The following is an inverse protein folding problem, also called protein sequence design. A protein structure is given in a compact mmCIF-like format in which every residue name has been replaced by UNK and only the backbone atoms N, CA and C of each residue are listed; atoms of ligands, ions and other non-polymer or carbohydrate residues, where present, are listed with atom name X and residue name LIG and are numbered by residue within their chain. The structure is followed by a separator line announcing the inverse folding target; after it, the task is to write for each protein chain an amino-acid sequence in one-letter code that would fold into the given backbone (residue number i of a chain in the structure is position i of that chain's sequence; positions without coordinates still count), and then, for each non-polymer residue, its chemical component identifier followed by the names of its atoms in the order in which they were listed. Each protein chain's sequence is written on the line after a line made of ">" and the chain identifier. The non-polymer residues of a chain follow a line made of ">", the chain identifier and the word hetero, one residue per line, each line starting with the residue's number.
data_IF_367191435834
#
_entry.id   IF_367191435834
#
_cell.length_a   1.000
_cell.length_b   1.000
_cell.length_c   1.000
_cell.angle_alpha   90.00
_cell.angle_beta   90.00
_cell.angle_gamma   90.00
#
_symmetry.space_group_name_H-M   'P 1'
#
loop_
_entity.id
_entity.type
_entity.pdbx_description
1 polymer ?
#
# COMPACT_ATOMS: atom_id res chain seq x y z
N UNK A 1 65.52 -17.55 -46.32
CA UNK A 1 65.00 -17.14 -44.75
C UNK A 1 63.87 -16.23 -44.72
N UNK A 2 62.76 -16.78 -44.53
CA UNK A 2 61.57 -16.38 -44.06
C UNK A 2 60.71 -16.46 -42.72
N UNK A 3 60.88 -15.53 -42.14
CA UNK A 3 60.18 -15.59 -40.59
C UNK A 3 58.47 -15.16 -40.60
N UNK A 4 57.82 -16.00 -40.28
CA UNK A 4 56.19 -16.21 -40.69
C UNK A 4 55.65 -15.74 -39.51
N UNK A 5 55.54 -14.44 -38.57
CA UNK A 5 55.00 -14.79 -37.63
C UNK A 5 53.49 -14.48 -37.29
N UNK A 6 52.94 -15.82 -36.82
CA UNK A 6 51.41 -15.91 -36.59
C UNK A 6 51.32 -14.94 -35.11
N UNK A 7 50.51 -13.76 -35.75
CA UNK A 7 49.81 -13.12 -34.64
C UNK A 7 48.30 -13.84 -34.21
N UNK A 8 48.36 -14.57 -32.94
CA UNK A 8 46.81 -14.45 -32.81
C UNK A 8 46.44 -13.63 -32.04
N UNK A 9 44.99 -13.55 -33.01
CA UNK A 9 44.16 -12.37 -32.60
C UNK A 9 43.00 -13.39 -31.51
N UNK A 10 43.13 -12.78 -30.14
CA UNK A 10 42.06 -13.26 -29.19
C UNK A 10 41.11 -12.50 -29.10
N UNK A 11 39.72 -13.41 -30.09
CA UNK A 11 38.37 -12.69 -29.65
C UNK A 11 37.82 -13.05 -28.00
N UNK A 12 37.97 -11.82 -27.63
CA UNK A 12 37.11 -11.53 -26.60
C UNK A 12 35.86 -11.51 -27.03
N UNK A 13 34.82 -12.89 -26.80
CA UNK A 13 33.28 -12.60 -26.73
C UNK A 13 32.59 -12.41 -25.19
N UNK A 14 32.57 -11.30 -25.34
CA UNK A 14 32.04 -10.46 -23.86
C UNK A 14 30.45 -10.87 -24.34
N UNK A 15 30.21 -11.91 -23.39
CA UNK A 15 28.54 -12.69 -23.51
C UNK A 15 27.88 -11.59 -22.41
N UNK A 16 27.09 -10.67 -23.12
CA UNK A 16 26.10 -9.70 -22.13
C UNK A 16 24.88 -10.96 -21.23
N UNK A 17 25.18 -11.21 -20.23
CA UNK A 17 23.65 -11.68 -19.53
C UNK A 17 23.01 -10.67 -19.40
N UNK A 18 21.35 -10.45 -20.16
CA UNK A 18 20.59 -10.00 -19.91
C UNK A 18 20.18 -10.11 -18.86
N UNK A 19 19.80 -9.47 -17.83
CA UNK A 19 18.94 -10.45 -16.44
C UNK A 19 17.40 -9.61 -16.98
N UNK A 20 16.70 -10.60 -17.68
CA UNK A 20 15.31 -10.01 -17.80
C UNK A 20 14.59 -9.88 -16.01
N UNK A 21 14.44 -8.45 -15.43
CA UNK A 21 13.22 -8.21 -14.23
C UNK A 21 12.89 -8.56 -14.41
N UNK A 22 11.63 -9.83 -13.86
CA UNK A 22 10.40 -10.32 -14.35
C UNK A 22 9.57 -9.25 -12.57
N UNK A 23 9.20 -8.47 -13.61
CA UNK A 23 8.11 -8.01 -12.35
C UNK A 23 7.11 -8.72 -11.73
N UNK A 24 7.66 -9.43 -10.23
CA UNK A 24 7.06 -10.12 -9.50
C UNK A 24 5.59 -9.09 -8.76
N UNK A 25 4.73 -9.46 -9.54
CA UNK A 25 3.55 -8.73 -8.84
C UNK A 25 3.09 -8.80 -7.28
N UNK A 26 3.02 -7.96 -6.38
CA UNK A 26 3.38 -8.34 -5.06
C UNK A 26 1.71 -9.11 -4.98
N UNK A 27 1.72 -9.98 -3.76
CA UNK A 27 0.67 -10.88 -3.27
C UNK A 27 -0.40 -10.23 -3.57
N UNK A 28 -1.95 -10.29 -3.05
CA UNK A 28 -3.25 -9.07 -3.01
C UNK A 28 -3.13 -9.58 -1.09
N UNK A 29 -3.82 -8.39 -0.44
CA UNK A 29 -3.82 -8.54 0.76
C UNK A 29 -5.41 -8.21 0.92
N UNK A 30 -5.95 -9.36 1.66
CA UNK A 30 -7.20 -9.37 1.92
C UNK A 30 -7.62 -8.34 3.30
N UNK A 31 -9.26 -7.61 2.95
CA UNK A 31 -9.56 -7.37 4.00
C UNK A 31 -10.99 -7.79 4.90
N UNK A 32 -11.55 -7.70 5.97
CA UNK A 32 -12.63 -8.09 6.44
C UNK A 32 -13.03 -7.22 7.02
N UNK A 33 -14.53 -7.15 7.27
CA UNK A 33 -15.12 -6.61 8.94
C UNK A 33 -16.77 -6.71 8.61
N UNK A 34 -16.96 -6.11 9.20
CA UNK A 34 -18.90 -5.69 9.84
C UNK A 34 -19.15 -4.39 9.83
N UNK A 35 -20.15 -3.78 9.29
CA UNK A 35 -20.81 -3.03 9.82
C UNK A 35 -22.10 -2.99 10.78
N UNK A 36 -21.98 -2.25 11.54
CA UNK A 36 -22.95 -2.31 12.60
C UNK A 36 -23.73 -1.08 12.89
N UNK A 37 -24.88 -1.70 14.36
CA UNK A 37 -25.41 -0.21 14.54
C UNK A 37 -24.81 0.34 15.66
N UNK A 38 -23.94 -0.35 16.15
CA UNK A 38 -22.90 0.53 16.95
C UNK A 38 -22.12 1.33 16.74
N UNK A 39 -21.23 1.18 15.33
CA UNK A 39 -20.62 1.57 14.25
C UNK A 39 -20.44 3.67 14.41
N UNK A 40 -19.40 4.12 14.35
CA UNK A 40 -19.10 5.43 14.09
C UNK A 40 -20.26 6.08 12.99
N UNK A 41 -21.28 7.08 12.85
CA UNK A 41 -21.44 7.15 11.36
C UNK A 41 -21.11 8.42 10.94
N UNK A 42 -21.15 8.58 9.63
CA UNK A 42 -20.44 9.94 8.60
C UNK A 42 -21.72 10.23 7.21
N UNK A 43 -21.69 11.72 7.34
CA UNK A 43 -22.28 11.73 6.31
C UNK A 43 -21.55 11.31 4.92
N UNK A 44 -21.46 10.25 3.71
CA UNK A 44 -20.49 9.61 2.92
C UNK A 44 -20.39 11.27 1.84
N UNK A 45 -19.51 10.98 1.28
CA UNK A 45 -19.25 11.78 -0.38
C UNK A 45 -20.52 11.17 -1.62
N UNK A 46 -21.35 12.15 -2.13
CA UNK A 46 -21.25 11.87 -3.37
C UNK A 46 -20.63 12.20 -4.18
N UNK A 47 -19.82 12.89 -4.46
CA UNK A 47 -18.94 13.22 -5.86
C UNK A 47 -17.47 13.62 -4.58
N UNK A 48 -16.40 13.84 -5.57
CA UNK A 48 -15.08 14.42 -4.50
C UNK A 48 -15.33 16.01 -4.05
N UNK A 49 -16.85 16.52 -4.32
CA UNK A 49 -17.10 17.82 -4.06
C UNK A 49 -18.28 18.20 -3.40
N UNK A 50 -19.26 16.85 -2.95
CA UNK A 50 -20.62 17.07 -2.60
C UNK A 50 -20.53 15.89 -1.44
N UNK A 51 -21.60 15.97 -0.26
CA UNK A 51 -22.26 15.05 0.08
C UNK A 51 -23.25 14.15 -0.33
N UNK A 52 -23.56 13.15 0.21
CA UNK A 52 -24.80 12.71 -0.25
C UNK A 52 -25.95 13.17 0.48
N UNK A 53 -27.23 12.93 -0.37
CA UNK A 53 -28.32 13.21 0.21
C UNK A 53 -29.09 12.10 0.80
N UNK A 54 -28.23 10.93 0.18
CA UNK A 54 -29.25 9.14 1.10
C UNK A 54 -28.45 8.72 1.77
N UNK A 55 -26.96 8.99 1.93
CA UNK A 55 -26.19 8.43 2.87
C UNK A 55 -25.72 9.15 4.17
N UNK A 56 -26.62 9.96 4.65
CA UNK A 56 -26.53 11.26 5.59
C UNK A 56 -26.16 10.67 6.91
N UNK A 57 -25.97 9.53 7.30
CA UNK A 57 -25.40 8.93 8.40
C UNK A 57 -25.32 7.22 7.97
N UNK A 58 -24.27 6.76 7.19
CA UNK A 58 -23.77 5.69 7.00
C UNK A 58 -22.96 5.27 8.26
N UNK A 59 -23.16 3.74 8.65
CA UNK A 59 -22.05 2.89 9.22
C UNK A 59 -20.60 2.87 8.46
N UNK A 60 -19.37 3.17 9.32
CA UNK A 60 -18.60 2.83 8.16
C UNK A 60 -16.88 2.74 9.15
N UNK A 61 -15.99 1.58 8.77
CA UNK A 61 -15.04 0.84 9.00
C UNK A 61 -13.95 1.48 8.56
N UNK A 62 -12.90 1.92 8.68
CA UNK A 62 -11.60 2.10 8.29
C UNK A 62 -10.19 1.22 8.53
N UNK A 63 -9.79 1.57 6.96
CA UNK A 63 -8.01 0.74 6.60
C UNK A 63 -7.39 1.62 6.83
N UNK A 64 -6.53 2.03 7.48
CA UNK A 64 -5.08 2.50 7.10
C UNK A 64 -4.06 1.89 6.84
N UNK A 65 -3.33 2.56 5.59
CA UNK A 65 -2.56 1.51 5.51
C UNK A 65 -1.37 2.82 4.27
N UNK A 66 -0.55 1.81 3.80
CA UNK A 66 0.43 2.71 2.83
C UNK A 66 0.70 1.62 1.45
N UNK A 67 2.15 2.14 0.75
CA UNK A 67 2.32 1.35 -0.23
C UNK A 67 3.91 1.29 -0.54
N UNK A 68 4.30 0.51 -0.68
CA UNK A 68 5.86 0.08 -0.66
C UNK A 68 6.85 0.89 -2.28
N UNK A 69 5.71 1.48 -3.08
CA UNK A 69 6.75 1.82 -4.27
C UNK A 69 5.29 2.60 -5.02
N UNK A 70 5.62 3.68 -5.73
CA UNK A 70 4.66 4.55 -6.51
C UNK A 70 4.11 3.61 -7.59
N UNK A 71 2.72 3.61 -7.74
CA UNK A 71 2.12 2.54 -8.53
C UNK A 71 0.72 2.50 -8.92
N UNK A 72 -0.30 2.09 -9.70
CA UNK A 72 -1.31 1.57 -9.67
C UNK A 72 -2.37 0.25 -8.85
N UNK A 73 -3.09 0.87 -8.07
CA UNK A 73 -3.53 0.05 -6.98
C UNK A 73 -5.00 -0.38 -7.15
N UNK A 74 -5.58 -0.95 -6.85
CA UNK A 74 -7.10 -1.64 -6.51
C UNK A 74 -7.18 -1.84 -5.33
N UNK A 75 -8.67 -1.31 -4.74
CA UNK A 75 -9.10 -1.60 -3.67
C UNK A 75 -10.78 -1.96 -3.92
N UNK A 76 -11.07 -3.02 -3.36
CA UNK A 76 -12.23 -3.61 -4.04
C UNK A 76 -13.18 -4.47 -2.79
N UNK A 77 -14.26 -4.56 -2.36
CA UNK A 77 -15.22 -5.46 -1.97
C UNK A 77 -15.74 -6.63 -2.71
N UNK A 78 -15.69 -7.80 -1.91
CA UNK A 78 -15.73 -9.08 -3.25
C UNK A 78 -17.04 -9.81 -2.33
N UNK A 79 -17.76 -9.66 -1.16
CA UNK A 79 -18.63 -9.85 -0.89
C UNK A 79 -19.13 -8.74 0.13
N UNK A 80 -20.54 -8.75 0.31
CA UNK A 80 -21.07 -7.93 1.46
C UNK A 80 -22.45 -8.70 1.35
N UNK A 81 -22.86 -8.88 3.13
CA UNK A 81 -24.43 -9.28 3.67
C UNK A 81 -25.42 -8.12 3.90
N UNK A 82 -24.81 -6.74 3.56
CA UNK A 82 -25.64 -5.63 3.19
C UNK A 82 -26.62 -6.02 2.55
N UNK A 83 -27.91 -5.17 2.70
CA UNK A 83 -29.03 -5.23 2.06
C UNK A 83 -28.61 -4.51 0.46
N UNK A 84 -28.64 -5.30 -0.07
CA UNK A 84 -28.31 -5.82 -1.45
C UNK A 84 -26.86 -6.04 -1.58
N UNK A 85 -25.84 -5.91 -1.02
CA UNK A 85 -24.59 -6.33 -1.42
C UNK A 85 -24.33 -4.77 -1.65
N UNK A 86 -24.60 -3.91 -1.59
CA UNK A 86 -24.60 -2.45 -2.20
C UNK A 86 -23.58 -1.38 -0.90
N UNK A 87 -22.43 -1.93 -1.44
CA UNK A 87 -21.32 -1.13 -0.79
C UNK A 87 -20.85 0.06 -1.00
N UNK A 88 -20.49 1.08 -0.49
CA UNK A 88 -19.57 2.16 -0.70
C UNK A 88 -18.09 2.47 -0.37
N UNK A 89 -17.24 2.92 -1.14
CA UNK A 89 -15.73 2.83 -0.78
C UNK A 89 -15.23 4.42 -1.17
N UNK A 90 -14.70 4.81 -0.22
CA UNK A 90 -14.24 6.31 0.03
C UNK A 90 -12.71 6.05 0.22
N UNK A 91 -11.72 6.84 -0.87
CA UNK A 91 -9.92 6.91 -0.34
C UNK A 91 -9.82 8.38 -0.05
N UNK A 92 -8.90 8.40 0.97
CA UNK A 92 -8.46 9.47 1.60
C UNK A 92 -6.49 9.09 1.34
N UNK A 93 -6.34 10.65 1.46
CA UNK A 93 -4.68 10.62 1.60
C UNK A 93 -4.73 11.38 2.82
N UNK A 94 -3.52 10.93 3.65
CA UNK A 94 -2.41 11.72 5.09
C UNK A 94 -3.64 11.43 6.02
N UNK A 95 -5.20 12.03 6.10
CA UNK A 95 -6.40 11.66 7.16
C UNK A 95 -7.41 11.56 6.88
N UNK A 96 -8.08 10.79 7.68
CA UNK A 96 -9.49 10.76 7.33
C UNK A 96 -10.56 11.34 8.53
N UNK A 97 -11.28 12.29 8.27
CA UNK A 97 -12.29 12.85 9.06
C UNK A 97 -13.69 12.77 9.14
N UNK A 98 -14.83 11.90 9.83
CA UNK A 98 -15.61 11.75 9.72
C UNK A 98 -16.55 13.30 9.40
N UNK A 99 -16.35 13.96 10.34
CA UNK A 99 -16.86 15.54 10.64
C UNK A 99 -16.56 16.33 9.28
N UNK A 100 -15.55 16.12 8.76
CA UNK A 100 -15.04 16.38 7.38
C UNK A 100 -14.98 15.81 6.27
N UNK A 101 -16.13 15.23 5.55
CA UNK A 101 -15.75 14.33 4.83
C UNK A 101 -15.29 14.26 3.55
N UNK A 102 -15.37 15.29 3.01
CA UNK A 102 -14.66 16.17 1.74
C UNK A 102 -13.33 16.27 1.69
N UNK A 103 -12.41 16.67 3.28
CA UNK A 103 -11.10 16.63 3.18
C UNK A 103 -10.27 15.72 2.92
N UNK A 104 -9.23 15.99 2.36
CA UNK A 104 -8.01 15.17 1.88
C UNK A 104 -8.93 13.69 0.77
N UNK A 105 -9.88 13.80 0.68
CA UNK A 105 -10.98 12.95 -0.44
C UNK A 105 -10.17 12.71 -1.60
N UNK A 106 -9.83 11.72 -2.09
CA UNK A 106 -9.17 11.19 -3.32
C UNK A 106 -10.12 10.89 -4.31
N UNK A 107 -10.84 9.74 -3.81
CA UNK A 107 -11.83 9.58 -5.22
C UNK A 107 -13.18 8.54 -4.31
N UNK A 108 -14.02 8.38 -4.72
CA UNK A 108 -14.75 7.39 -4.30
C UNK A 108 -15.14 6.50 -5.59
N UNK A 109 -15.90 5.10 -4.80
CA UNK A 109 -16.53 4.23 -5.73
C UNK A 109 -18.08 3.37 -5.04
N UNK A 110 -19.11 3.32 -6.16
CA UNK A 110 -20.16 2.74 -5.82
C UNK A 110 -20.38 1.92 -6.26
N UNK A 111 -21.05 1.53 -7.62
CA UNK A 111 -21.00 0.24 -8.47
C UNK A 111 -19.90 -0.69 -9.47
N UNK A 112 -18.81 0.01 -9.46
CA UNK A 112 -17.59 -0.39 -10.79
C UNK A 112 -17.25 -1.76 -10.27
N UNK A 113 -17.76 -2.61 -9.10
CA UNK A 113 -17.33 -3.80 -8.91
C UNK A 113 -18.54 -4.70 -9.75
N UNK A 114 -18.73 -6.10 -8.96
CA UNK A 114 -19.64 -6.53 -9.16
C UNK A 114 -21.10 -6.90 -8.96
N UNK A 115 -22.12 -6.26 -9.44
CA UNK A 115 -23.46 -6.26 -8.80
C UNK A 115 -23.20 -4.52 -8.31
N UNK A 116 -23.75 -4.76 -6.82
CA UNK A 116 -23.26 -3.07 -6.23
C UNK A 116 -22.63 -3.49 -5.67
N UNK A 117 -21.30 -3.82 -6.09
CA UNK A 117 -20.07 -3.85 -5.07
C UNK A 117 -18.95 -3.03 -5.69
N UNK A 118 -18.47 -2.28 -4.90
CA UNK A 118 -17.73 -0.88 -5.42
C UNK A 118 -15.98 -1.49 -5.66
N UNK A 119 -15.39 -0.65 -6.49
CA UNK A 119 -14.10 -1.11 -7.09
C UNK A 119 -13.44 0.32 -7.30
N UNK A 120 -12.25 0.66 -6.09
CA UNK A 120 -11.23 1.81 -6.62
C UNK A 120 -10.00 1.47 -7.36
N UNK A 121 -9.76 2.18 -8.35
CA UNK A 121 -8.57 1.85 -9.03
C UNK A 121 -7.53 3.47 -9.24
N UNK A 122 -6.55 3.42 -8.25
CA UNK A 122 -5.73 4.82 -7.80
C UNK A 122 -4.39 4.76 -8.08
N UNK A 123 -3.51 5.79 -8.98
CA UNK A 123 -2.39 5.90 -8.92
C UNK A 123 -2.00 6.46 -7.23
N UNK A 124 -1.44 5.67 -6.58
CA UNK A 124 -0.50 5.77 -5.03
C UNK A 124 1.05 6.38 -5.01
N UNK A 125 1.26 6.92 -4.67
CA UNK A 125 3.06 7.43 -3.90
C UNK A 125 3.16 6.66 -3.02
N UNK A 126 4.06 6.18 -2.55
CA UNK A 126 4.75 5.52 -1.77
C UNK A 126 5.41 6.31 -0.22
N UNK A 127 5.10 6.18 0.78
CA UNK A 127 5.69 6.95 2.15
C UNK A 127 4.13 7.57 1.89
N UNK A 128 3.15 8.32 1.71
CA UNK A 128 1.94 8.41 1.69
C UNK A 128 0.84 7.66 2.67
N UNK A 129 0.03 7.86 3.89
CA UNK A 129 -0.96 7.44 4.43
C UNK A 129 -1.72 7.48 3.59
N UNK A 130 -2.53 6.55 3.42
CA UNK A 130 -4.36 6.07 2.96
C UNK A 130 -5.03 5.70 3.87
N UNK A 131 -6.20 6.18 3.52
CA UNK A 131 -7.58 5.98 4.44
C UNK A 131 -8.30 5.00 3.30
N UNK A 132 -8.65 4.09 3.35
CA UNK A 132 -10.08 3.08 2.59
C UNK A 132 -11.41 2.96 3.75
N UNK A 133 -11.99 4.16 3.32
CA UNK A 133 -13.27 3.58 4.25
C UNK A 133 -14.28 2.82 3.50
N UNK A 134 -14.56 1.73 4.34
CA UNK A 134 -15.68 0.98 3.76
C UNK A 134 -17.33 1.23 4.30
N UNK A 135 -17.88 2.03 3.37
CA UNK A 135 -19.09 2.03 4.28
C UNK A 135 -20.71 1.04 3.29
N UNK A 136 -21.49 1.67 2.98
CA UNK A 136 -22.91 1.38 2.11
C UNK A 136 -23.65 2.62 1.25
N UNK A 137 -24.58 2.10 0.61
CA UNK A 137 -25.10 3.45 -0.35
C UNK A 137 -26.13 3.94 0.91
N UNK A 138 -26.79 3.59 1.35
CA UNK A 138 -27.83 3.74 2.12
C UNK A 138 -27.42 3.77 3.68
N UNK A 139 -28.45 5.03 4.44
CA UNK A 139 -28.41 4.42 6.01
C UNK A 139 -28.76 3.26 6.53
N UNK A 140 -28.38 3.30 7.73
CA UNK A 140 -28.83 1.79 8.69
C UNK A 140 -28.51 0.14 7.78
N UNK A 141 -27.63 0.29 6.73
CA UNK A 141 -27.15 -0.61 6.57
C UNK A 141 -26.19 -1.63 6.87
N UNK A 142 -26.46 -2.91 7.56
CA UNK A 142 -25.52 -3.76 8.52
C UNK A 142 -25.48 -4.97 7.92
N UNK A 143 -23.80 -5.32 8.09
CA UNK A 143 -23.93 -6.55 7.71
C UNK A 143 -22.24 -7.27 7.66
N UNK A 144 -21.47 -8.70 7.34
CA UNK A 144 -20.62 -8.91 7.03
C UNK A 144 -19.88 -8.17 5.61
N UNK A 145 -18.78 -7.72 5.05
CA UNK A 145 -18.21 -7.66 3.97
C UNK A 145 -16.46 -8.25 3.90
N UNK A 146 -16.28 -8.53 2.84
CA UNK A 146 -14.85 -8.84 2.30
C UNK A 146 -14.33 -8.08 1.50
N UNK A 147 -12.88 -7.89 1.21
CA UNK A 147 -12.48 -7.03 -0.12
C UNK A 147 -11.11 -7.31 0.27
N UNK A 148 -10.66 -6.65 -0.97
CA UNK A 148 -9.06 -6.95 -1.29
C UNK A 148 -8.31 -5.62 -1.81
N UNK A 149 -7.08 -5.36 -1.33
CA UNK A 149 -6.16 -4.64 -2.28
C UNK A 149 -5.30 -5.40 -3.04
N UNK A 150 -5.52 -5.07 -4.55
CA UNK A 150 -4.07 -5.59 -5.80
C UNK A 150 -3.47 -4.60 -5.97
N UNK A 151 -2.25 -4.95 -6.74
CA UNK A 151 -1.04 -4.13 -6.92
C UNK A 151 -1.70 -4.17 -8.43
N UNK A 152 -2.45 -3.52 -9.10
CA UNK A 152 -2.10 -3.37 -10.89
C UNK A 152 -0.87 -2.92 -11.61
N UNK A 153 0.14 -2.28 -10.98
CA UNK A 153 1.18 -1.51 -11.61
C UNK A 153 2.45 -0.83 -10.50
N UNK A 154 3.32 -1.13 -10.91
CA UNK A 154 4.37 -0.46 -10.09
C UNK A 154 5.11 -1.29 -9.26
N UNK A 155 5.32 -2.55 -8.83
CA UNK A 155 5.63 -3.83 -8.45
C UNK A 155 5.75 -3.49 -7.11
N UNK A 156 4.79 -2.34 -6.36
CA UNK A 156 5.12 -2.12 -4.90
C UNK A 156 3.91 -3.22 -4.35
N UNK A 157 3.84 -3.19 -2.74
CA UNK A 157 3.01 -4.16 -1.74
C UNK A 157 2.46 -2.80 -0.96
N UNK A 158 0.92 -3.49 -1.10
CA UNK A 158 0.31 -2.91 -0.05
C UNK A 158 0.06 -3.42 1.90
N UNK A 159 0.64 -2.35 2.16
CA UNK A 159 1.16 -3.23 3.79
C UNK A 159 0.05 -1.71 4.84
N UNK A 160 -1.25 -2.74 5.64
CA UNK A 160 -1.89 -2.84 6.44
C UNK A 160 -1.37 -2.00 7.45
N UNK A 161 -2.23 -0.84 8.06
CA UNK A 161 -1.20 -0.19 9.22
C UNK A 161 -0.68 1.43 9.10
N UNK A 162 -0.22 1.77 9.88
CA UNK A 162 0.82 2.94 9.78
C UNK A 162 2.14 2.34 8.95
N UNK A 163 2.61 3.58 8.43
CA UNK A 163 3.85 3.26 7.19
C UNK A 163 4.91 3.37 8.48
N UNK A 164 5.15 2.61 8.54
CA UNK A 164 6.89 2.43 10.28
C UNK A 164 7.33 4.22 9.87
N UNK A 165 7.20 4.85 10.46
CA UNK A 165 8.09 6.18 10.57
C UNK A 165 9.53 5.65 10.75
N UNK A 166 10.60 6.06 10.08
CA UNK A 166 11.66 6.50 10.50
C UNK A 166 11.96 6.37 11.64
N UNK A 167 12.06 5.45 12.74
CA UNK A 167 12.29 5.13 13.66
C UNK A 167 14.19 5.43 13.67
N UNK A 168 14.71 6.55 14.15
CA UNK A 168 16.26 6.38 13.62
C UNK A 168 16.69 5.08 14.31
N UNK A 169 17.36 4.76 13.38
CA UNK A 169 18.02 3.06 14.19
C UNK A 169 18.99 3.42 15.40
N UNK A 170 18.64 3.03 16.00
CA UNK A 170 19.00 3.32 17.63
C UNK A 170 20.75 3.67 17.12
N UNK A 171 21.61 4.78 18.02
CA UNK A 171 23.03 4.69 17.84
C UNK A 171 23.93 3.56 18.25
N UNK A 172 23.58 2.65 18.74
CA UNK A 172 23.74 0.96 18.94
C UNK A 172 24.33 0.77 17.66
N UNK A 173 23.52 0.55 16.59
CA UNK A 173 24.35 0.13 15.58
C UNK A 173 25.79 1.10 15.37
N UNK A 174 25.46 2.22 15.60
CA UNK A 174 27.06 2.99 14.82
C UNK A 174 27.86 3.02 16.33
N UNK A 175 27.48 2.15 17.32
CA UNK A 175 28.65 2.07 18.50
C UNK A 175 28.99 0.72 18.11
N UNK A 176 28.23 -0.18 17.13
CA UNK A 176 29.14 -1.57 17.11
C UNK A 176 30.67 -1.73 16.25
N UNK A 177 30.86 -0.36 15.63
CA UNK A 177 31.88 -0.76 15.08
C UNK A 177 33.30 0.14 15.73
N UNK A 178 32.83 1.13 16.83
CA UNK A 178 33.39 1.42 17.88
C UNK A 178 34.11 0.84 18.98
N UNK A 179 32.91 -0.39 19.54
CA UNK A 179 33.44 -1.27 20.14
C UNK A 179 34.14 -2.66 19.83
N UNK A 180 34.33 -2.59 18.43
CA UNK A 180 35.20 -3.61 18.02
C UNK A 180 36.29 -3.17 17.31
N UNK A 181 36.77 -1.73 17.47
CA UNK A 181 37.84 -1.35 17.27
C UNK A 181 38.58 -0.89 18.74
N UNK A 182 38.03 -0.81 20.05
CA UNK A 182 38.34 -0.79 21.33
C UNK A 182 38.86 -1.99 21.24
N UNK A 183 38.11 -3.23 21.06
CA UNK A 183 38.55 -4.63 21.66
C UNK A 183 40.25 -4.40 20.52
N UNK A 184 40.62 -4.43 19.64
CA UNK A 184 41.53 -4.63 18.79
C UNK A 184 42.62 -3.46 19.38
N UNK A 185 42.41 -2.57 19.72
CA UNK A 185 43.17 -1.73 20.30
C UNK A 185 43.82 -2.28 21.71
N UNK A 186 42.98 -2.68 22.27
CA UNK A 186 43.35 -3.16 24.05
C UNK A 186 44.33 -4.69 23.91
N UNK A 187 43.57 -5.54 23.06
CA UNK A 187 44.64 -6.70 22.35
C UNK A 187 45.73 -6.09 22.07
N UNK A 188 46.39 -5.00 21.33
CA UNK A 188 47.54 -4.81 20.81
C UNK A 188 48.40 -4.48 21.80
N UNK A 189 47.46 -3.51 23.40
CA UNK A 189 48.13 -2.76 24.70
C UNK A 189 48.48 -4.45 25.27
N UNK A 190 48.35 -5.46 25.24
CA UNK A 190 48.93 -6.52 26.04
C UNK A 190 49.54 -7.80 25.56
N UNK A 191 50.01 -7.50 24.13
CA UNK A 191 51.09 -7.81 23.52
C UNK A 191 52.46 -7.25 23.22
N UNK A 192 52.66 -5.76 24.28
CA UNK A 192 53.66 -5.05 24.24
C UNK A 192 54.19 -5.42 25.66
#
# INVERSE_FOLDING_TARGET
>A
MFNFQFSRFLKLAAASLAFASQAVLAAPVDFSGALTESDPVFNRPFTTFSLSGVGTATSYDVFNFHVTADGVYSMQTLSADTRNSDTFLALYANAFDASSPLANLLTIDDDAGTGFLSLISQSLQADVRYFLVVTTYDNAQFGNYTGRFDTVSGGGQVVLGEAASDVPEPATLALLPLALLGMTLARRRQRR
#
